data_IF_390107568986
#
_entry.id   IF_390107568986
#
_cell.length_a   1.000
_cell.length_b   1.000
_cell.length_c   1.000
_cell.angle_alpha   90.00
_cell.angle_beta   90.00
_cell.angle_gamma   90.00
#
_symmetry.space_group_name_H-M   'P 1'
#
loop_
_entity.id
_entity.type
_entity.pdbx_description
1 polymer ?
#
# COMPACT_ATOMS: atom_id res chain seq x y z
N UNK A 1 -10.98 22.06 -41.64
CA UNK A 1 -10.34 22.72 -42.24
C UNK A 1 -10.01 24.50 -41.75
N UNK A 2 -9.25 24.79 -41.75
CA UNK A 2 -8.92 26.07 -41.56
C UNK A 2 -7.21 26.28 -41.48
N UNK A 3 -6.16 25.21 -41.93
CA UNK A 3 -4.41 24.73 -42.05
C UNK A 3 -4.47 25.91 -43.39
N UNK A 4 -5.42 26.03 -44.28
CA UNK A 4 -5.15 26.31 -45.53
C UNK A 4 -5.27 27.44 -46.32
N UNK A 5 -5.51 28.82 -45.61
CA UNK A 5 -5.70 29.59 -46.18
C UNK A 5 -4.92 30.83 -45.41
N UNK A 6 -3.84 31.07 -46.90
CA UNK A 6 -2.95 32.38 -46.07
C UNK A 6 -3.49 33.47 -45.62
N UNK A 7 -4.61 33.81 -46.04
CA UNK A 7 -5.39 35.02 -45.78
C UNK A 7 -5.46 35.31 -44.27
N UNK A 8 -6.44 34.61 -44.00
CA UNK A 8 -6.86 34.10 -41.81
C UNK A 8 -5.51 34.34 -41.38
N UNK A 9 -4.47 33.27 -41.81
CA UNK A 9 -3.46 33.20 -41.02
C UNK A 9 -2.16 34.41 -41.09
N UNK A 10 -2.63 35.48 -42.05
CA UNK A 10 -1.85 36.60 -41.92
C UNK A 10 -2.51 37.64 -41.18
N UNK A 11 -4.08 37.77 -40.64
CA UNK A 11 -4.99 38.29 -40.20
C UNK A 11 -4.78 37.51 -38.44
N UNK A 12 -4.94 36.19 -38.75
CA UNK A 12 -4.60 36.09 -37.41
C UNK A 12 -3.11 36.99 -36.39
N UNK A 13 -2.21 36.58 -37.16
CA UNK A 13 -0.93 37.51 -36.86
C UNK A 13 -0.76 38.97 -37.21
N UNK A 14 -1.70 39.69 -37.08
CA UNK A 14 -1.90 40.83 -37.44
C UNK A 14 -2.27 41.36 -36.19
N UNK A 15 -1.76 42.51 -35.31
CA UNK A 15 -1.91 43.22 -33.88
C UNK A 15 -3.56 43.76 -34.64
N UNK A 16 -4.86 43.74 -34.23
CA UNK A 16 -5.82 44.61 -34.61
C UNK A 16 -6.19 45.52 -33.62
N UNK A 17 -5.89 46.69 -33.83
CA UNK A 17 -5.48 47.93 -33.06
C UNK A 17 -7.31 48.18 -32.49
N UNK A 18 -8.46 47.98 -33.58
CA UNK A 18 -9.54 48.16 -33.33
C UNK A 18 -10.14 46.89 -31.54
N UNK A 19 -9.28 46.29 -31.68
CA UNK A 19 -9.71 45.33 -29.95
C UNK A 19 -8.20 45.43 -29.35
N UNK A 20 -7.64 46.21 -29.33
CA UNK A 20 -6.73 46.70 -28.35
C UNK A 20 -6.91 48.21 -27.77
N UNK A 21 -7.94 48.47 -28.62
CA UNK A 21 -8.63 50.35 -27.88
C UNK A 21 -9.68 49.61 -27.17
N UNK A 22 -10.52 48.22 -27.59
CA UNK A 22 -11.59 48.21 -26.74
C UNK A 22 -10.97 47.64 -25.58
N UNK A 23 -10.18 46.53 -25.15
CA UNK A 23 -9.23 46.00 -24.17
C UNK A 23 -8.99 47.41 -23.16
N UNK A 24 -8.26 48.69 -23.54
CA UNK A 24 -7.86 49.47 -23.03
C UNK A 24 -8.90 49.71 -22.12
N UNK A 25 -10.61 49.64 -22.62
CA UNK A 25 -11.36 50.69 -21.63
C UNK A 25 -12.10 49.79 -21.33
N UNK A 26 -11.55 48.36 -21.35
CA UNK A 26 -12.26 47.20 -20.16
C UNK A 26 -11.20 47.17 -19.11
N UNK A 27 -11.22 48.39 -18.20
CA UNK A 27 -10.05 48.10 -17.29
C UNK A 27 -10.89 47.66 -15.98
N UNK A 28 -10.69 46.15 -15.41
CA UNK A 28 -11.00 45.86 -14.06
C UNK A 28 -10.28 46.21 -13.22
N UNK A 29 -11.10 47.46 -12.15
CA UNK A 29 -10.45 47.21 -11.07
C UNK A 29 -11.13 46.73 -9.75
N UNK A 30 -10.19 45.86 -9.30
CA UNK A 30 -11.25 45.17 -8.16
C UNK A 30 -10.87 45.85 -6.72
N UNK A 31 -11.81 47.06 -6.11
CA UNK A 31 -11.87 47.35 -4.68
C UNK A 31 -12.33 46.53 -3.69
N UNK A 32 -11.67 45.60 -3.53
CA UNK A 32 -11.75 45.13 -2.34
C UNK A 32 -10.45 44.97 -1.21
N UNK A 33 -11.19 45.40 -0.60
CA UNK A 33 -9.86 45.04 1.01
C UNK A 33 -10.04 43.46 1.11
N UNK A 34 -8.89 42.78 0.50
CA UNK A 34 -8.73 41.45 0.67
C UNK A 34 -8.58 41.11 2.03
N UNK A 35 -9.21 40.35 2.81
CA UNK A 35 -8.82 40.11 4.01
C UNK A 35 -7.56 39.62 3.69
N UNK A 36 -6.77 39.78 4.55
CA UNK A 36 -5.39 39.18 4.60
C UNK A 36 -5.25 37.67 5.45
N UNK A 37 -5.77 36.61 5.04
CA UNK A 37 -5.76 35.73 5.67
C UNK A 37 -4.44 35.38 6.20
N UNK A 38 -4.34 36.02 7.84
CA UNK A 38 -2.65 36.14 8.74
C UNK A 38 -3.50 34.82 9.04
N UNK A 39 -2.72 33.95 8.55
CA UNK A 39 -2.79 32.15 9.00
C UNK A 39 -1.67 32.37 10.53
N UNK A 40 -2.28 32.08 11.80
CA UNK A 40 -1.57 32.37 13.20
C UNK A 40 -0.91 30.64 12.98
N UNK A 41 -0.51 30.07 11.83
CA UNK A 41 -0.01 28.99 12.22
C UNK A 41 1.48 29.37 10.91
N UNK A 42 2.62 29.21 11.39
CA UNK A 42 3.71 29.05 10.75
C UNK A 42 3.68 28.01 9.46
N UNK A 43 3.98 28.74 8.61
CA UNK A 43 4.30 27.68 7.19
C UNK A 43 5.12 25.94 7.91
N UNK A 44 4.71 24.88 7.20
CA UNK A 44 5.36 23.95 7.40
C UNK A 44 7.19 23.88 7.17
N UNK A 45 7.59 24.07 7.82
CA UNK A 45 9.19 24.24 8.09
C UNK A 45 10.31 23.37 7.26
N UNK A 46 9.03 21.31 7.75
CA UNK A 46 9.87 20.18 7.37
C UNK A 46 9.63 20.24 5.88
N UNK A 47 10.74 19.92 5.64
CA UNK A 47 10.78 19.90 3.85
C UNK A 47 11.54 18.60 3.54
N UNK A 48 10.98 17.38 4.84
CA UNK A 48 11.87 15.70 4.79
C UNK A 48 10.37 15.28 4.06
N UNK A 49 10.81 14.51 3.01
CA UNK A 49 9.46 13.31 2.59
C UNK A 49 8.80 12.29 3.91
N UNK A 50 7.75 12.64 4.21
CA UNK A 50 6.60 11.84 5.17
C UNK A 50 7.15 10.53 4.66
N UNK A 51 7.62 9.67 6.24
CA UNK A 51 7.67 8.16 6.11
C UNK A 51 6.51 7.58 5.66
N UNK A 52 6.30 6.50 4.43
CA UNK A 52 5.10 5.65 3.97
C UNK A 52 5.37 5.01 5.71
N UNK A 53 4.09 4.99 6.47
CA UNK A 53 3.69 4.12 7.22
C UNK A 53 3.10 2.31 7.18
N UNK A 54 3.93 1.80 7.62
CA UNK A 54 4.39 0.53 7.55
C UNK A 54 2.82 -0.16 6.96
N UNK A 55 1.54 0.30 7.60
CA UNK A 55 0.42 -0.30 7.52
C UNK A 55 -0.38 0.37 6.98
N UNK A 56 0.39 1.46 6.16
CA UNK A 56 -0.87 2.30 5.08
C UNK A 56 -1.26 3.34 5.52
N UNK A 57 -1.32 3.33 7.22
CA UNK A 57 -1.77 4.12 7.59
C UNK A 57 -0.83 5.23 9.16
N UNK A 58 -0.83 6.62 9.62
CA UNK A 58 -0.23 7.08 10.38
C UNK A 58 -0.94 6.46 11.75
N UNK A 59 0.28 5.80 12.57
CA UNK A 59 -0.73 5.05 14.04
C UNK A 59 -0.88 6.17 15.27
N UNK A 60 -1.59 6.07 15.98
CA UNK A 60 -1.79 7.26 16.58
C UNK A 60 -0.77 7.15 17.65
N UNK A 61 -0.23 7.89 18.42
CA UNK A 61 1.32 8.13 19.00
C UNK A 61 0.84 7.82 20.53
N UNK A 62 -0.40 8.47 20.74
CA UNK A 62 -1.21 7.56 22.11
C UNK A 62 -2.17 6.71 22.13
N UNK A 63 -2.30 5.42 22.68
CA UNK A 63 -2.99 4.89 22.45
C UNK A 63 -3.79 4.63 23.84
N UNK A 64 -5.07 4.92 23.75
CA UNK A 64 -6.08 4.85 25.19
C UNK A 64 -6.24 3.62 25.64
N UNK A 65 -6.12 3.38 27.10
CA UNK A 65 -6.33 2.34 27.89
C UNK A 65 -7.51 1.18 27.58
N UNK A 66 -7.25 0.00 27.13
CA UNK A 66 -8.44 -0.65 26.93
C UNK A 66 -8.31 -0.63 25.18
N UNK A 67 -7.69 -0.59 24.87
CA UNK A 67 -7.34 -0.19 23.07
C UNK A 67 -6.15 -0.68 22.49
N UNK A 68 -6.09 -1.03 21.16
CA UNK A 68 -4.49 -1.67 20.62
C UNK A 68 -4.46 -0.65 19.46
N UNK A 69 -3.39 -0.63 18.92
CA UNK A 69 -3.17 0.02 17.44
C UNK A 69 -3.12 -1.54 17.08
N UNK A 70 -3.09 -1.66 15.47
CA UNK A 70 -2.79 -2.69 14.42
C UNK A 70 -1.77 -2.82 14.24
N UNK A 71 -0.48 -2.22 14.51
CA UNK A 71 0.69 -3.35 15.11
C UNK A 71 1.12 -3.90 16.18
N UNK A 72 -0.03 -3.58 17.81
CA UNK A 72 0.01 -3.91 18.85
C UNK A 72 -0.91 -5.64 18.24
N UNK A 73 -1.51 -5.12 17.67
CA UNK A 73 -2.90 -6.26 17.67
C UNK A 73 -2.54 -7.33 16.73
N UNK A 74 -1.20 -7.32 15.73
CA UNK A 74 -0.51 -8.40 15.02
C UNK A 74 0.40 -8.75 16.27
N UNK A 75 1.40 -8.02 16.53
CA UNK A 75 1.96 -8.65 17.36
C UNK A 75 1.80 -9.18 18.31
N UNK A 76 0.88 -9.07 19.15
CA UNK A 76 0.31 -10.44 19.93
C UNK A 76 -0.60 -11.57 19.39
N UNK A 77 -1.53 -11.26 18.34
CA UNK A 77 -1.53 -12.51 17.71
C UNK A 77 -0.83 -13.21 17.08
N UNK A 78 0.52 -12.61 16.79
CA UNK A 78 2.01 -13.88 16.47
C UNK A 78 2.16 -14.23 17.12
N UNK A 79 2.40 -13.67 18.53
CA UNK A 79 3.00 -14.14 19.78
C UNK A 79 2.60 -15.13 20.40
N UNK A 80 0.74 -15.15 20.37
CA UNK A 80 -0.24 -16.18 20.71
C UNK A 80 0.17 -17.25 19.95
N UNK A 81 0.43 -17.01 18.56
CA UNK A 81 0.31 -18.28 17.58
C UNK A 81 1.56 -19.30 17.66
N UNK A 82 2.71 -18.33 18.16
CA UNK A 82 3.81 -19.46 18.10
C UNK A 82 3.87 -20.00 19.33
N UNK A 83 3.44 -19.16 20.68
CA UNK A 83 3.56 -19.58 22.28
C UNK A 83 2.46 -19.61 22.85
N UNK A 84 1.11 -20.14 22.57
CA UNK A 84 0.11 -19.73 23.20
C UNK A 84 -0.01 -20.38 24.90
N UNK A 85 1.27 -20.62 25.48
CA UNK A 85 1.37 -21.24 26.78
C UNK A 85 1.60 -20.18 27.52
N UNK A 86 2.72 -19.07 27.27
CA UNK A 86 3.33 -17.73 27.29
C UNK A 86 2.39 -16.91 26.96
N UNK A 87 2.14 -16.76 26.27
CA UNK A 87 1.26 -15.41 25.67
C UNK A 87 -0.63 -16.12 25.66
N UNK A 88 -0.92 -16.05 26.93
CA UNK A 88 -2.54 -16.84 26.87
C UNK A 88 -3.19 -15.02 27.29
N UNK A 89 -4.51 -15.74 26.82
CA UNK A 89 -5.33 -14.45 26.64
C UNK A 89 -5.64 -13.49 28.06
N UNK A 90 -5.68 -13.91 28.87
CA UNK A 90 -5.25 -13.41 30.44
C UNK A 90 -4.07 -12.51 30.23
N UNK A 91 -2.59 -13.08 29.83
CA UNK A 91 -1.77 -11.70 30.05
C UNK A 91 -1.91 -11.30 29.07
N UNK A 92 -2.22 -11.12 27.62
CA UNK A 92 -2.37 -10.28 26.93
C UNK A 92 -3.32 -8.97 27.04
N UNK A 93 -4.51 -9.59 27.85
CA UNK A 93 -5.28 -8.69 28.35
C UNK A 93 -5.15 -7.70 29.09
N UNK A 94 -4.06 -8.01 30.27
CA UNK A 94 -3.76 -7.67 31.52
C UNK A 94 -2.12 -6.62 30.95
N UNK A 95 -1.27 -7.28 30.17
CA UNK A 95 -0.51 -6.17 29.50
C UNK A 95 -1.25 -4.85 28.55
N UNK A 96 -2.11 -5.20 27.92
CA UNK A 96 -2.80 -4.23 27.07
C UNK A 96 -4.01 -3.19 27.97
N UNK A 97 -4.32 -3.44 29.52
CA UNK A 97 -5.70 -2.89 29.95
C UNK A 97 -6.86 -3.33 29.09
N UNK A 98 -6.58 -4.81 28.46
CA UNK A 98 -8.10 -5.12 27.62
C UNK A 98 -9.43 -6.31 28.48
N UNK A 99 -10.55 -6.57 27.69
CA UNK A 99 -11.03 -7.39 28.67
C UNK A 99 -10.92 -7.85 27.75
N UNK A 100 -10.70 -9.50 28.55
CA UNK A 100 -10.68 -10.78 28.00
C UNK A 100 -11.15 -11.57 27.08
N UNK A 101 -12.66 -10.73 26.98
CA UNK A 101 -13.67 -11.63 26.03
C UNK A 101 -13.36 -10.72 24.52
N UNK A 102 -12.38 -9.27 24.45
CA UNK A 102 -12.25 -8.64 23.18
C UNK A 102 -11.16 -9.19 22.81
N UNK A 103 -10.18 -9.58 23.53
CA UNK A 103 -9.12 -10.32 22.80
C UNK A 103 -9.60 -11.64 22.58
N UNK A 104 -10.34 -12.81 23.02
CA UNK A 104 -10.95 -13.87 22.74
C UNK A 104 -11.20 -13.52 21.56
N UNK A 105 -12.17 -13.12 21.38
CA UNK A 105 -12.63 -12.72 19.90
C UNK A 105 -11.49 -12.37 18.96
N UNK A 106 -10.89 -11.32 19.06
CA UNK A 106 -9.65 -10.64 18.07
C UNK A 106 -8.99 -12.49 17.96
N UNK A 107 -8.21 -12.94 18.66
CA UNK A 107 -7.70 -14.43 18.28
C UNK A 107 -8.26 -15.09 17.84
N UNK A 108 -9.89 -15.41 18.08
CA UNK A 108 -10.68 -16.45 17.36
C UNK A 108 -11.02 -15.93 15.75
N UNK A 109 -10.99 -14.68 15.48
CA UNK A 109 -11.54 -14.13 13.98
C UNK A 109 -10.49 -13.75 13.12
N UNK A 110 -8.83 -13.45 13.67
CA UNK A 110 -8.09 -12.74 13.17
C UNK A 110 -6.68 -13.80 13.72
N UNK A 111 -6.40 -14.19 12.15
CA UNK A 111 -4.96 -15.10 12.49
C UNK A 111 -3.93 -14.56 11.42
N UNK A 112 -2.82 -14.38 11.96
CA UNK A 112 -1.81 -13.89 10.97
C UNK A 112 -1.26 -15.07 9.70
N UNK A 113 -0.98 -15.14 8.39
CA UNK A 113 -1.00 -16.14 7.96
C UNK A 113 0.68 -16.62 7.50
N UNK A 114 0.37 -18.00 7.73
CA UNK A 114 1.70 -18.72 7.70
C UNK A 114 2.12 -18.97 6.10
N UNK A 115 3.33 -18.70 6.13
CA UNK A 115 3.79 -18.97 4.71
C UNK A 115 4.34 -19.91 4.56
N UNK A 116 3.97 -20.63 3.97
CA UNK A 116 5.30 -22.33 3.86
C UNK A 116 6.17 -22.15 2.59
N UNK A 117 6.97 -21.69 2.57
CA UNK A 117 7.93 -21.97 1.20
C UNK A 117 8.84 -22.68 0.90
N UNK A 118 8.44 -23.76 -0.13
CA UNK A 118 8.74 -25.04 -0.61
C UNK A 118 10.18 -24.25 -1.20
N UNK A 119 11.54 -25.29 -0.50
CA UNK A 119 13.07 -24.94 -1.21
C UNK A 119 12.77 -25.68 -2.61
N UNK A 120 11.94 -25.64 -3.42
CA UNK A 120 12.42 -25.99 -4.72
C UNK A 120 14.01 -25.20 -5.50
N UNK A 121 14.42 -25.93 -6.33
CA UNK A 121 16.34 -25.15 -6.33
C UNK A 121 15.74 -24.19 -6.87
N UNK A 122 14.54 -23.49 -7.79
CA UNK A 122 14.61 -22.46 -7.99
C UNK A 122 14.28 -21.03 -7.45
N UNK A 123 13.46 -21.42 -6.28
CA UNK A 123 13.44 -20.11 -5.40
C UNK A 123 14.44 -19.33 -5.05
N UNK A 124 14.68 -18.13 -5.80
CA UNK A 124 15.79 -17.33 -5.18
C UNK A 124 15.70 -16.40 -3.93
N UNK A 125 15.00 -16.91 -3.34
CA UNK A 125 14.31 -15.35 -2.05
C UNK A 125 15.46 -15.96 -1.51
N UNK A 126 16.70 -15.19 -1.03
CA UNK A 126 17.43 -15.22 0.02
C UNK A 126 16.48 -15.28 1.36
N UNK A 127 17.42 -16.01 2.42
CA UNK A 127 16.65 -16.47 3.53
C UNK A 127 16.71 -15.08 4.40
N UNK A 128 16.78 -14.01 4.75
CA UNK A 128 17.26 -13.06 5.14
C UNK A 128 15.82 -12.11 4.62
N UNK A 129 15.24 -12.02 3.63
CA UNK A 129 14.51 -11.81 2.95
C UNK A 129 13.21 -12.33 3.63
N UNK A 130 13.31 -13.32 3.91
CA UNK A 130 12.23 -14.33 4.35
C UNK A 130 11.88 -14.38 5.90
N UNK A 131 13.08 -13.85 6.88
CA UNK A 131 12.75 -13.47 7.94
C UNK A 131 12.66 -11.69 8.17
N UNK A 132 12.92 -10.94 7.43
CA UNK A 132 12.47 -9.64 7.36
C UNK A 132 10.68 -10.04 7.27
N UNK A 133 9.89 -10.75 6.35
CA UNK A 133 8.57 -11.10 6.67
C UNK A 133 7.87 -11.61 7.69
N UNK A 134 8.73 -12.27 8.45
CA UNK A 134 8.11 -12.47 9.93
C UNK A 134 7.88 -14.48 9.39
N UNK A 135 8.27 -14.98 8.37
CA UNK A 135 8.21 -16.22 7.72
C UNK A 135 9.05 -17.37 8.95
N UNK A 136 8.08 -17.68 10.00
CA UNK A 136 9.09 -18.28 11.11
C UNK A 136 9.29 -20.13 10.66
N UNK A 137 8.61 -20.89 9.97
CA UNK A 137 8.63 -21.92 9.72
C UNK A 137 8.82 -22.24 8.13
N UNK A 138 10.13 -22.86 7.76
CA UNK A 138 10.21 -23.12 6.03
C UNK A 138 10.10 -24.94 6.49
N UNK A 139 8.76 -25.20 5.95
CA UNK A 139 8.22 -26.55 5.89
C UNK A 139 9.29 -27.26 4.38
N UNK A 140 10.17 -28.40 4.57
CA UNK A 140 10.22 -29.20 3.61
C UNK A 140 9.45 -29.42 2.58
N UNK A 141 8.97 -29.35 1.94
CA UNK A 141 8.10 -29.92 0.56
C UNK A 141 7.69 -31.08 0.51
N UNK A 142 6.44 -31.42 1.29
CA UNK A 142 5.66 -33.16 1.84
C UNK A 142 5.74 -33.94 0.28
N UNK A 143 6.22 -33.74 -0.99
CA UNK A 143 5.78 -34.27 -1.95
C UNK A 143 6.97 -34.82 -2.46
N UNK A 144 8.48 -34.84 -1.62
CA UNK A 144 9.32 -34.72 -3.24
C UNK A 144 10.02 -36.43 -3.13
N UNK A 145 9.16 -37.54 -2.42
CA UNK A 145 9.46 -38.61 -2.53
C UNK A 145 8.60 -39.70 -3.03
N UNK A 146 7.35 -39.27 -3.13
CA UNK A 146 5.97 -40.37 -3.88
C UNK A 146 5.88 -40.11 -5.30
N UNK A 147 6.29 -39.08 -6.03
CA UNK A 147 6.31 -38.84 -7.60
C UNK A 147 7.26 -38.72 -8.66
N UNK A 148 8.37 -38.67 -7.81
CA UNK A 148 10.00 -38.44 -8.52
C UNK A 148 10.16 -39.55 -9.88
N UNK A 149 9.41 -40.95 -9.25
CA UNK A 149 9.74 -41.64 -10.03
C UNK A 149 8.41 -42.33 -11.36
N UNK A 150 7.67 -40.99 -11.39
CA UNK A 150 6.40 -40.61 -12.54
C UNK A 150 7.47 -40.18 -13.47
N UNK A 151 7.74 -40.94 -14.20
CA UNK A 151 8.20 -40.27 -15.95
C UNK A 151 7.12 -39.64 -16.23
N UNK A 152 7.13 -38.40 -16.89
CA UNK A 152 6.50 -37.66 -18.06
C UNK A 152 5.94 -38.80 -18.65
N UNK A 153 4.55 -39.46 -18.61
CA UNK A 153 3.84 -40.36 -19.60
C UNK A 153 4.27 -39.27 -21.49
N UNK A 154 5.01 -39.85 -22.35
CA UNK A 154 5.11 -39.21 -23.44
C UNK A 154 4.16 -38.96 -23.95
N UNK A 155 3.76 -37.62 -24.40
CA UNK A 155 2.51 -36.94 -24.97
C UNK A 155 2.49 -37.41 -26.52
N UNK A 156 1.24 -37.92 -26.91
CA UNK A 156 0.85 -38.60 -27.86
C UNK A 156 1.46 -37.54 -28.80
N UNK A 157 2.07 -38.50 -30.27
CA UNK A 157 2.73 -37.87 -31.70
C UNK A 157 1.62 -37.10 -32.17
N UNK A 158 1.47 -36.05 -32.31
CA UNK A 158 0.25 -35.41 -33.34
C UNK A 158 0.67 -35.59 -34.69
N UNK A 159 -0.84 -36.82 -35.07
CA UNK A 159 -0.36 -37.51 -36.69
C UNK A 159 -0.83 -35.77 -37.60
N UNK A 160 0.01 -35.94 -38.17
CA UNK A 160 -0.42 -34.78 -39.20
C UNK A 160 -1.54 -35.32 -40.23
N UNK A 161 -2.74 -34.92 -40.70
CA UNK A 161 -3.90 -34.89 -41.33
C UNK A 161 -3.16 -34.18 -42.90
N UNK A 162 -3.11 -34.69 -43.99
CA UNK A 162 -2.89 -34.68 -45.01
C UNK A 162 -4.21 -35.15 -45.93
N UNK A 163 -4.99 -33.86 -46.52
CA UNK A 163 -5.03 -33.70 -47.31
C UNK A 163 -6.19 -32.17 -47.57
#
# INVERSE_FOLDING_TARGET
MIKSNPEFKNELQRKSTDLLDRLKIVKVTSEGTLPNPVSTKPLPQAREAVEVPLYGYEEPKNIPEGKCSLRQALGFITQHQNDPQTHSIKSIAENHSMKEVDIENIIKHFRVFELYISRDGKSRVAKSTLESIGVGKVVEPMFKSKFAHLEPNPMPSNTKESK
#
